data_IF_846966377581
#
_entry.id   IF_846966377581
#
_cell.length_a   1.000
_cell.length_b   1.000
_cell.length_c   1.000
_cell.angle_alpha   90.00
_cell.angle_beta   90.00
_cell.angle_gamma   90.00
#
_symmetry.space_group_name_H-M   'P 1'
#
loop_
_entity.id
_entity.type
_entity.pdbx_description
1 polymer ?
#
# COMPACT_ATOMS: atom_id res chain seq x y z
N UNK A 1 18.41 -13.64 0.65
CA UNK A 1 16.91 -14.25 0.43
C UNK A 1 16.67 -12.72 1.73
N UNK A 2 16.09 -11.77 1.59
CA UNK A 2 15.68 -11.06 2.73
C UNK A 2 13.95 -11.63 3.17
N UNK A 3 13.60 -11.39 4.48
CA UNK A 3 11.99 -11.74 4.48
C UNK A 3 11.36 -10.93 4.12
N UNK A 4 10.15 -10.97 2.77
CA UNK A 4 9.34 -10.15 2.46
C UNK A 4 8.78 -9.16 3.36
N UNK A 5 8.98 -7.74 3.61
CA UNK A 5 7.78 -6.86 4.45
C UNK A 5 6.76 -7.50 4.99
N UNK A 6 6.11 -7.71 5.90
CA UNK A 6 4.84 -8.11 6.45
C UNK A 6 3.95 -6.82 6.29
N UNK A 7 2.81 -7.01 5.34
CA UNK A 7 1.99 -6.18 4.76
C UNK A 7 0.73 -6.30 5.72
N UNK A 8 0.92 -7.77 6.14
CA UNK A 8 -0.63 -7.79 7.39
C UNK A 8 -0.38 -6.91 8.57
N UNK A 9 0.64 -7.31 8.84
CA UNK A 9 1.15 -6.28 10.45
C UNK A 9 1.33 -5.08 10.05
N UNK A 10 1.62 -4.34 8.58
CA UNK A 10 1.71 -3.06 8.01
C UNK A 10 0.41 -2.31 8.21
N UNK A 11 -0.71 -3.14 7.79
CA UNK A 11 -2.01 -2.52 7.98
C UNK A 11 -3.24 -3.07 9.05
N UNK A 12 -2.34 -3.50 9.84
CA UNK A 12 -3.29 -4.25 10.99
C UNK A 12 -3.99 -3.41 11.91
N UNK A 13 -3.98 -2.15 11.51
CA UNK A 13 -5.00 -0.55 12.27
C UNK A 13 -5.11 -0.48 11.49
N UNK A 14 -5.44 -0.33 9.68
CA UNK A 14 -6.18 0.46 8.82
C UNK A 14 -7.55 -0.66 8.27
N UNK A 15 -7.17 -2.18 8.27
CA UNK A 15 -8.01 -2.73 7.78
C UNK A 15 -9.63 -2.54 8.10
N UNK A 16 -10.66 -2.53 7.84
CA UNK A 16 -11.94 -2.39 8.41
C UNK A 16 -13.18 -2.95 7.36
N UNK A 17 -14.23 -3.37 7.74
CA UNK A 17 -15.46 -3.99 7.59
C UNK A 17 -15.19 -5.86 7.66
N UNK A 18 -15.57 -6.19 6.54
CA UNK A 18 -15.34 -7.87 6.65
C UNK A 18 -14.09 -7.90 6.59
N UNK A 19 -13.86 -10.18 7.01
CA UNK A 19 -12.47 -10.50 6.58
C UNK A 19 -12.80 -10.84 5.00
N UNK A 20 -13.15 -10.83 4.47
CA UNK A 20 -13.18 -11.26 2.79
C UNK A 20 -12.89 -9.59 2.61
N UNK A 21 -13.48 -8.34 2.92
CA UNK A 21 -12.86 -7.52 2.17
C UNK A 21 -11.50 -7.22 2.92
N UNK A 22 -10.92 -7.53 4.03
CA UNK A 22 -9.65 -7.60 4.51
C UNK A 22 -8.91 -8.04 3.93
N UNK A 23 -9.03 -8.98 3.63
CA UNK A 23 -8.50 -9.91 2.84
C UNK A 23 -7.92 -9.63 1.40
N UNK A 24 -8.94 -8.99 0.56
CA UNK A 24 -8.60 -8.59 -0.61
C UNK A 24 -7.93 -7.29 -0.81
N UNK A 25 -7.83 -5.95 0.72
CA UNK A 25 -6.96 -5.33 0.67
C UNK A 25 -5.78 -6.08 0.66
N UNK A 26 -5.60 -6.61 1.67
CA UNK A 26 -3.92 -7.37 1.89
C UNK A 26 -3.45 -7.66 0.85
N UNK A 27 -3.80 -8.89 0.04
CA UNK A 27 -4.10 -9.46 -1.64
C UNK A 27 -2.98 -8.37 -1.96
N UNK A 28 -3.77 -6.93 -2.65
CA UNK A 28 -3.36 -5.88 -3.68
C UNK A 28 -2.62 -5.41 -3.54
N UNK A 29 -2.19 -4.94 -1.58
CA UNK A 29 -1.04 -4.64 -1.17
C UNK A 29 0.09 -5.09 -1.19
N UNK A 30 -0.13 -6.65 -0.95
CA UNK A 30 1.17 -7.72 -1.61
C UNK A 30 1.77 -7.65 -3.19
N UNK A 31 0.38 -7.27 -3.78
CA UNK A 31 1.06 -7.24 -5.26
C UNK A 31 1.61 -6.09 -5.79
N UNK A 32 1.10 -4.59 -5.46
CA UNK A 32 1.53 -2.97 -5.04
C UNK A 32 2.94 -3.41 -4.21
N UNK A 33 2.93 -3.96 -3.72
CA UNK A 33 4.36 -4.42 -2.45
C UNK A 33 5.51 -5.25 -3.83
N UNK A 34 5.13 -5.96 -4.29
CA UNK A 34 5.59 -6.96 -5.51
C UNK A 34 6.02 -5.60 -6.61
N UNK A 35 5.25 -5.08 -7.22
CA UNK A 35 5.24 -4.65 -8.49
C UNK A 35 6.08 -3.16 -8.05
N UNK A 36 6.08 -2.53 -7.01
CA UNK A 36 6.80 -1.69 -6.89
C UNK A 36 8.48 -2.01 -6.07
N UNK A 37 8.96 -3.05 -5.18
CA UNK A 37 9.92 -3.54 -5.23
C UNK A 37 10.80 -4.03 -6.48
N UNK A 38 9.94 -4.62 -7.46
CA UNK A 38 10.79 -4.69 -9.09
C UNK A 38 11.27 -4.25 -9.56
N UNK A 39 10.61 -2.49 -9.82
CA UNK A 39 10.94 -1.48 -10.39
C UNK A 39 11.85 -0.42 -9.44
N UNK A 40 11.96 -0.50 -7.99
CA UNK A 40 12.86 0.29 -7.30
C UNK A 40 14.06 0.08 -6.14
N UNK A 41 13.52 -1.38 -5.98
CA UNK A 41 13.57 -1.94 -4.83
C UNK A 41 13.68 -1.37 -3.71
N UNK A 42 12.54 -0.58 -3.62
CA UNK A 42 11.58 -0.64 -2.22
C UNK A 42 10.71 -1.43 -1.76
N UNK A 43 11.08 -2.41 -0.74
CA UNK A 43 9.91 -3.37 0.00
C UNK A 43 9.11 -3.00 1.22
N UNK A 44 10.04 -1.88 1.52
CA UNK A 44 9.67 -1.18 2.59
C UNK A 44 8.54 -0.19 2.25
N UNK A 45 6.77 -0.47 2.36
CA UNK A 45 5.98 0.13 2.09
C UNK A 45 5.98 1.68 3.08
N UNK A 46 6.77 1.88 4.40
CA UNK A 46 7.40 3.04 4.93
C UNK A 46 8.12 4.20 4.27
N UNK A 47 8.78 3.57 3.12
CA UNK A 47 9.80 4.42 2.18
C UNK A 47 8.40 4.86 0.86
N UNK A 48 7.68 4.60 0.43
CA UNK A 48 6.96 5.07 -0.58
C UNK A 48 6.63 5.88 -0.84
N UNK A 49 6.56 7.01 -2.18
CA UNK A 49 6.32 8.31 -2.31
C UNK A 49 5.42 8.04 -3.11
N UNK A 50 4.90 9.40 -3.47
CA UNK A 50 3.26 9.74 -4.56
C UNK A 50 4.00 9.09 -5.99
N UNK A 51 5.21 9.01 -6.42
CA UNK A 51 5.94 8.65 -7.73
C UNK A 51 5.56 6.94 -8.10
N UNK A 52 5.20 6.54 -6.78
CA UNK A 52 5.42 4.79 -6.23
C UNK A 52 4.16 4.63 -6.77
N UNK A 53 3.01 5.14 -6.03
CA UNK A 53 1.82 4.68 -6.33
C UNK A 53 1.36 5.79 -8.04
N UNK A 54 1.51 6.60 -7.90
CA UNK A 54 0.98 7.45 -9.45
C UNK A 54 1.70 6.41 -10.65
N UNK A 55 2.79 5.67 -10.38
CA UNK A 55 3.19 4.74 -11.31
C UNK A 55 2.82 3.48 -11.44
N UNK A 56 2.06 3.05 -10.37
CA UNK A 56 1.32 1.39 -10.00
C UNK A 56 -0.06 1.70 -10.98
N UNK A 57 -0.76 3.11 -10.84
CA UNK A 57 -1.78 3.37 -11.09
C UNK A 57 -1.92 3.81 -12.88
N UNK A 58 -0.70 4.38 -12.92
CA UNK A 58 -0.80 4.81 -14.53
C UNK A 58 -0.01 3.97 -15.29
N UNK A 59 0.67 2.83 -14.84
CA UNK A 59 1.83 2.12 -15.77
C UNK A 59 1.33 0.53 -15.71
N UNK A 60 1.28 0.38 -13.94
CA UNK A 60 1.27 -1.27 -13.87
C UNK A 60 -0.01 -1.85 -14.16
N UNK A 61 -1.29 -0.69 -13.67
CA UNK A 61 -2.15 -0.81 -13.71
C UNK A 61 -3.18 -0.56 -15.31
N UNK A 62 -2.26 0.00 -16.58
CA UNK A 62 -2.55 0.47 -17.24
C UNK A 62 -3.65 0.06 -18.57
N UNK A 63 -3.96 -1.31 -18.42
CA UNK A 63 -4.51 -2.09 -19.12
C UNK A 63 -5.57 -3.19 -17.78
N UNK A 64 -6.12 -2.56 -16.92
CA UNK A 64 -6.66 -3.61 -16.37
C UNK A 64 -7.86 -2.47 -16.10
N UNK A 65 -8.89 -3.13 -15.87
CA UNK A 65 -10.43 -2.82 -15.91
C UNK A 65 -10.51 -1.59 -15.06
N UNK A 66 -11.80 -0.59 -15.48
CA UNK A 66 -11.74 0.54 -14.06
C UNK A 66 -12.05 -0.11 -12.99
N UNK A 67 -13.18 -1.04 -12.86
CA UNK A 67 -13.98 -1.84 -11.52
C UNK A 67 -12.37 -2.43 -10.94
N UNK A 68 -11.19 -2.72 -11.38
CA UNK A 68 -10.05 -3.45 -10.70
C UNK A 68 -9.05 -2.02 -10.41
N UNK A 69 -9.06 -1.11 -11.46
CA UNK A 69 -8.16 0.48 -10.54
C UNK A 69 -8.63 1.21 -9.50
N UNK A 70 -10.31 0.28 -9.75
CA UNK A 70 -11.14 1.53 -8.63
C UNK A 70 -11.11 0.53 -7.04
N UNK A 71 -10.52 -0.97 -7.01
CA UNK A 71 -10.35 -1.55 -5.90
C UNK A 71 -8.97 -1.02 -5.40
N UNK A 72 -7.84 -1.34 -6.00
CA UNK A 72 -6.64 -0.82 -5.74
C UNK A 72 -6.61 0.46 -5.36
N UNK A 73 -7.29 1.33 -5.52
CA UNK A 73 -7.46 2.55 -5.03
C UNK A 73 -7.94 3.03 -3.66
N UNK A 74 -8.86 2.09 -3.67
CA UNK A 74 -9.11 2.22 -2.43
C UNK A 74 -8.42 0.99 -1.49
N UNK A 75 -7.46 0.38 -1.60
CA UNK A 75 -6.10 -0.03 -1.27
C UNK A 75 -4.90 1.31 -0.78
N UNK A 76 -4.91 1.67 -1.60
CA UNK A 76 -4.19 2.97 -1.74
C UNK A 76 -4.19 4.00 -0.75
N UNK A 77 -5.49 4.38 -0.49
CA UNK A 77 -6.18 5.20 0.67
C UNK A 77 -5.88 4.22 2.07
N UNK A 78 -5.97 2.85 2.08
CA UNK A 78 -5.33 2.77 3.55
C UNK A 78 -3.95 2.63 3.78
N UNK A 79 -3.37 2.46 2.78
CA UNK A 79 -1.83 2.48 2.49
C UNK A 79 -1.62 4.44 2.75
N UNK A 80 -1.63 5.23 2.25
CA UNK A 80 -2.04 5.99 2.58
C UNK A 80 -2.14 6.94 4.18
N UNK A 81 -3.15 6.38 3.98
CA UNK A 81 -3.93 6.58 5.51
C UNK A 81 -2.68 6.05 6.85
N UNK A 82 -2.19 5.09 6.85
CA UNK A 82 -1.18 4.41 7.71
C UNK A 82 0.16 4.95 7.30
N UNK A 83 0.31 5.49 6.45
CA UNK A 83 2.00 6.50 6.00
C UNK A 83 1.33 8.10 6.16
N UNK A 84 0.15 8.39 6.94
CA UNK A 84 -0.48 10.18 7.22
C UNK A 84 0.24 10.08 8.69
N UNK A 85 -0.36 8.89 9.53
CA UNK A 85 -0.71 8.31 10.68
C UNK A 85 0.40 8.21 11.27
N UNK A 86 2.04 7.43 10.81
CA UNK A 86 3.00 7.59 11.04
C UNK A 86 3.59 8.81 11.04
N UNK A 87 3.30 10.13 10.49
CA UNK A 87 4.12 11.13 9.94
C UNK A 87 3.26 12.05 11.09
N UNK A 88 2.05 11.81 11.78
CA UNK A 88 1.57 12.79 12.70
C UNK A 88 2.23 11.92 13.90
N UNK A 89 2.61 11.09 14.31
CA UNK A 89 3.22 10.05 15.74
C UNK A 89 4.44 10.91 15.46
N UNK A 90 5.72 10.98 14.68
CA UNK A 90 6.85 11.60 14.53
C UNK A 90 6.76 13.29 15.10
N UNK A 91 6.01 13.84 14.58
CA UNK A 91 6.03 15.07 14.56
C UNK A 91 5.45 15.77 15.78
N UNK A 92 4.45 14.72 16.64
CA UNK A 92 4.20 14.91 17.98
C UNK A 92 5.06 14.66 19.13
N UNK A 93 5.87 13.93 18.79
CA UNK A 93 7.36 13.45 19.80
C UNK A 93 8.29 14.33 19.14
N UNK A 94 8.20 15.51 18.40
CA UNK A 94 9.25 16.19 18.81
C UNK A 94 8.86 17.56 18.56
N UNK A 95 7.63 17.97 18.99
CA UNK A 95 6.74 19.38 19.09
C UNK A 95 6.75 19.58 20.78
#
# INVERSE_FOLDING_TARGET
>A
MTKPFDMALFLSGALTGSTATQQRHLRQARIMQAAIQQRWQRDNPWRWQLKHMRWFFTQHLKNRSDATRYHYRLTALLIEKRLGAERDVINAQHG
#
